data_IF_188861111960
#
_entry.id   IF_188861111960
#
_cell.length_a   1.000
_cell.length_b   1.000
_cell.length_c   1.000
_cell.angle_alpha   90.00
_cell.angle_beta   90.00
_cell.angle_gamma   90.00
#
_symmetry.space_group_name_H-M   'P 1'
#
loop_
_entity.id
_entity.type
_entity.pdbx_description
1 polymer ?
#
# COMPACT_ATOMS: atom_id res chain seq x y z
N UNK A 1 22.27 2.64 -21.71
CA UNK A 1 22.42 2.91 -20.51
C UNK A 1 22.61 1.40 -19.40
N UNK A 2 23.36 0.96 -18.85
CA UNK A 2 23.51 0.24 -17.71
C UNK A 2 22.52 0.31 -16.56
N UNK A 3 21.68 -0.44 -16.44
CA UNK A 3 20.76 -0.18 -14.94
C UNK A 3 20.88 -0.09 -14.19
N UNK A 4 20.51 0.75 -13.33
CA UNK A 4 21.35 1.11 -11.99
C UNK A 4 20.70 -0.21 -10.73
N UNK A 5 19.15 -0.43 -10.85
CA UNK A 5 18.37 -1.21 -10.13
C UNK A 5 17.64 -1.85 -10.99
N UNK A 6 17.75 -3.17 -10.54
CA UNK A 6 16.72 -4.31 -11.08
C UNK A 6 15.59 -4.09 -11.14
N UNK A 7 14.62 -4.45 -12.34
CA UNK A 7 13.42 -4.28 -12.33
C UNK A 7 12.41 -5.06 -11.15
N UNK A 8 12.85 -6.27 -10.85
CA UNK A 8 11.92 -7.27 -9.95
C UNK A 8 12.64 -6.13 -8.36
N UNK A 9 13.22 -5.14 -8.19
CA UNK A 9 13.76 -4.31 -7.15
C UNK A 9 12.91 -2.76 -7.13
N UNK A 10 11.75 -3.12 -8.19
CA UNK A 10 11.29 -1.47 -8.73
C UNK A 10 9.94 -1.83 -7.89
N UNK A 11 9.06 -0.79 -7.26
CA UNK A 11 7.73 -0.74 -6.89
C UNK A 11 7.40 0.17 -7.31
N UNK A 12 6.54 0.80 -8.44
CA UNK A 12 5.40 2.19 -8.88
C UNK A 12 4.28 1.53 -8.09
N UNK A 13 3.87 2.75 -7.42
CA UNK A 13 3.29 2.43 -6.54
C UNK A 13 2.14 3.59 -6.47
N UNK A 14 0.49 3.18 -6.44
CA UNK A 14 -0.41 4.48 -6.60
C UNK A 14 -0.63 4.97 -4.44
N UNK A 15 -0.59 6.17 -4.34
CA UNK A 15 -1.32 6.70 -2.68
C UNK A 15 -2.77 6.62 -3.23
N UNK A 16 -4.26 5.51 -3.02
CA UNK A 16 -5.53 5.82 -3.12
C UNK A 16 -6.14 6.09 -1.85
N UNK A 17 -6.99 6.90 -1.79
CA UNK A 17 -7.37 7.19 -0.59
C UNK A 17 -9.14 8.29 -0.75
N UNK A 18 -9.65 8.35 -0.31
CA UNK A 18 -10.87 9.49 -0.32
C UNK A 18 -10.27 10.52 0.35
N UNK A 19 -11.15 11.92 0.13
CA UNK A 19 -10.64 12.92 1.05
C UNK A 19 -10.50 12.34 2.80
N UNK A 20 -9.83 13.28 3.07
CA UNK A 20 -9.05 13.01 4.26
C UNK A 20 -8.60 11.95 5.30
N UNK A 21 -8.69 10.64 4.34
CA UNK A 21 -7.92 10.02 4.80
C UNK A 21 -6.96 9.88 5.15
N UNK A 22 -5.67 10.89 4.67
CA UNK A 22 -4.32 11.03 5.64
C UNK A 22 -3.51 10.64 4.43
N UNK A 23 -3.94 10.63 2.94
CA UNK A 23 -2.58 10.44 1.77
C UNK A 23 -1.65 11.16 2.27
N UNK A 24 -1.76 12.75 1.92
CA UNK A 24 -0.89 13.42 1.71
C UNK A 24 0.73 13.07 3.51
N UNK A 25 -0.36 13.29 4.72
CA UNK A 25 0.46 12.85 5.89
C UNK A 25 1.11 11.26 5.24
N UNK A 26 0.16 10.41 4.77
CA UNK A 26 1.16 9.19 4.58
C UNK A 26 2.08 8.79 3.64
N UNK A 27 2.27 10.07 2.49
CA UNK A 27 3.09 10.24 1.67
C UNK A 27 4.72 10.90 1.97
N UNK A 28 4.12 11.91 3.12
CA UNK A 28 5.49 12.42 3.48
C UNK A 28 5.94 11.38 4.58
N UNK A 29 5.27 10.66 4.92
CA UNK A 29 5.81 9.83 6.30
C UNK A 29 7.03 8.74 5.63
N UNK A 30 6.38 8.36 4.48
CA UNK A 30 7.45 7.22 3.63
C UNK A 30 8.79 8.24 3.31
N UNK A 31 8.28 9.55 2.70
CA UNK A 31 9.78 10.14 2.36
C UNK A 31 10.60 10.35 3.73
N UNK A 32 9.89 10.42 5.00
CA UNK A 32 11.04 10.85 6.10
C UNK A 32 11.27 9.40 6.58
N UNK A 33 10.77 8.41 6.42
CA UNK A 33 11.54 6.93 6.84
C UNK A 33 12.40 5.90 6.13
N UNK A 34 12.45 6.64 4.61
CA UNK A 34 13.09 6.40 3.65
C UNK A 34 14.40 7.37 3.74
N UNK A 35 14.67 8.13 3.98
CA UNK A 35 15.63 9.43 4.32
C UNK A 35 15.21 10.51 3.45
N UNK A 36 14.62 10.64 2.68
CA UNK A 36 14.40 11.33 1.61
C UNK A 36 14.13 12.93 1.92
N UNK A 37 13.24 12.78 3.82
CA UNK A 37 12.93 13.66 4.34
C UNK A 37 13.89 14.04 5.40
N UNK A 38 14.46 14.89 5.90
CA UNK A 38 15.30 14.94 6.79
C UNK A 38 14.68 15.48 8.43
N UNK A 39 13.47 16.34 7.91
CA UNK A 39 12.36 16.71 8.75
C UNK A 39 11.09 16.18 8.58
N UNK A 40 10.52 15.92 9.63
CA UNK A 40 8.99 15.65 9.50
C UNK A 40 8.15 17.25 9.37
N UNK A 41 7.75 17.04 8.32
CA UNK A 41 6.54 18.39 8.69
C UNK A 41 5.25 18.13 8.76
N UNK A 42 4.29 19.05 8.99
CA UNK A 42 3.06 19.46 9.53
C UNK A 42 2.28 19.79 8.55
N UNK A 43 1.59 18.99 8.00
CA UNK A 43 0.54 18.93 6.57
C UNK A 43 -0.24 20.06 7.02
N UNK A 44 -0.74 20.37 8.20
CA UNK A 44 -1.79 21.01 8.86
C UNK A 44 -1.10 22.27 9.17
N UNK A 45 -0.13 22.77 9.20
CA UNK A 45 0.88 23.85 9.22
C UNK A 45 0.94 24.46 8.09
N UNK A 46 0.96 24.31 6.62
CA UNK A 46 1.13 24.56 5.31
C UNK A 46 2.62 23.80 5.12
N UNK A 47 2.82 22.90 5.87
CA UNK A 47 4.26 22.34 5.37
C UNK A 47 4.30 21.26 4.23
N UNK A 48 3.34 21.11 4.10
CA UNK A 48 3.70 19.56 2.95
C UNK A 48 4.33 20.08 1.99
N UNK A 49 5.09 19.46 1.53
CA UNK A 49 6.08 18.99 1.05
C UNK A 49 5.67 19.01 -0.74
N UNK A 50 4.86 17.82 -0.91
CA UNK A 50 4.17 17.07 -1.83
C UNK A 50 2.93 18.29 -2.77
N UNK A 51 2.54 19.05 -1.97
CA UNK A 51 1.44 19.69 -2.20
C UNK A 51 2.06 21.59 -2.68
N UNK A 52 2.22 21.32 -3.95
CA UNK A 52 3.16 22.51 -4.03
C UNK A 52 2.68 23.95 -4.56
N UNK A 53 1.64 23.34 -5.34
CA UNK A 53 0.49 24.63 -5.59
C UNK A 53 -0.39 25.45 -4.38
N UNK A 54 -0.20 26.90 -4.61
CA UNK A 54 -0.47 27.22 -3.42
C UNK A 54 -2.29 27.41 -3.12
N UNK A 55 -2.98 26.65 -4.35
CA UNK A 55 -4.27 26.41 -4.23
C UNK A 55 -4.60 24.90 -3.58
N UNK A 56 -3.64 24.20 -3.40
CA UNK A 56 -3.64 22.95 -2.57
C UNK A 56 -3.10 23.02 -1.42
N UNK A 57 -2.17 24.11 -1.03
CA UNK A 57 -2.16 24.15 0.54
C UNK A 57 -3.25 25.23 1.21
N UNK A 58 -3.60 25.84 0.52
CA UNK A 58 -4.78 26.82 1.22
C UNK A 58 -6.09 26.28 1.07
N UNK A 59 -6.13 25.29 0.12
CA UNK A 59 -7.52 24.20 -0.17
C UNK A 59 -7.43 22.79 1.59
N UNK A 60 -6.02 22.62 1.50
CA UNK A 60 -5.59 21.50 2.29
C UNK A 60 -5.75 20.24 1.41
N UNK A 61 -5.64 19.90 0.17
CA UNK A 61 -6.41 19.31 -0.42
C UNK A 61 -5.11 18.53 -1.48
N UNK A 62 -4.54 17.29 -2.23
CA UNK A 62 -3.80 17.37 -2.93
C UNK A 62 -5.06 17.49 -4.08
N UNK A 63 -4.24 18.52 -5.41
CA UNK A 63 -5.37 18.76 -6.68
C UNK A 63 -4.99 18.08 -7.45
N UNK A 64 -3.15 17.67 -7.86
CA UNK A 64 -2.03 17.35 -8.81
C UNK A 64 -1.46 16.29 -8.43
N UNK A 65 -1.39 14.99 -9.11
CA UNK A 65 -0.29 13.73 -8.90
C UNK A 65 1.05 14.22 -8.75
N UNK A 66 1.49 14.19 -7.62
CA UNK A 66 3.17 14.37 -7.35
C UNK A 66 3.78 12.94 -7.68
N UNK A 67 4.54 12.70 -8.43
CA UNK A 67 5.93 11.75 -8.81
C UNK A 67 7.16 12.15 -7.63
N UNK A 68 7.29 10.80 -7.02
CA UNK A 68 8.61 11.09 -5.94
C UNK A 68 9.24 10.00 -5.54
N UNK A 69 10.87 9.82 -6.01
CA UNK A 69 11.54 8.23 -5.76
C UNK A 69 12.10 8.66 -4.84
N UNK A 70 11.66 7.21 -3.69
CA UNK A 70 12.76 7.00 -2.32
C UNK A 70 13.31 5.39 -2.71
N UNK A 71 14.09 5.05 -1.89
CA UNK A 71 14.41 3.58 -1.39
C UNK A 71 14.13 3.23 -0.06
N UNK A 72 13.89 1.84 0.18
CA UNK A 72 13.23 1.40 1.52
C UNK A 72 14.18 -0.15 1.24
N UNK A 73 14.46 -0.15 2.46
CA UNK A 73 15.03 -2.09 2.63
C UNK A 73 14.34 -2.47 3.87
N UNK A 74 13.41 -3.48 3.69
CA UNK A 74 12.07 -4.02 4.56
C UNK A 74 13.14 -5.05 5.30
N UNK A 75 12.91 -4.80 6.65
CA UNK A 75 13.40 -5.76 7.76
C UNK A 75 13.37 -6.92 8.01
N UNK A 76 11.32 -7.38 7.39
CA UNK A 76 11.14 -8.32 7.66
C UNK A 76 10.41 -8.68 6.36
N UNK A 77 10.19 -10.27 6.08
CA UNK A 77 9.73 -10.76 4.83
C UNK A 77 10.53 -11.71 4.05
N UNK A 78 10.08 -11.84 2.49
CA UNK A 78 11.30 -12.83 1.85
C UNK A 78 12.39 -11.45 1.31
N UNK A 79 12.00 -10.33 1.06
CA UNK A 79 12.89 -9.78 0.72
C UNK A 79 13.67 -8.92 2.45
N UNK A 80 13.77 -9.31 3.13
CA UNK A 80 14.44 -8.65 4.35
C UNK A 80 15.88 -8.34 3.78
N UNK A 81 16.28 -7.21 4.44
CA UNK A 81 17.39 -6.77 3.71
C UNK A 81 18.22 -6.27 2.33
N UNK A 82 17.03 -6.58 0.80
CA UNK A 82 17.31 -6.19 0.28
C UNK A 82 16.84 -4.72 -0.35
N UNK A 83 17.54 -4.06 -0.55
CA UNK A 83 17.16 -2.47 -0.53
C UNK A 83 16.19 -2.91 -2.42
N UNK A 84 14.96 -2.31 -2.41
CA UNK A 84 14.47 -1.31 -3.08
C UNK A 84 14.04 -0.35 -3.92
N UNK A 85 13.88 0.21 -5.06
CA UNK A 85 13.53 1.62 -5.16
C UNK A 85 11.85 1.53 -5.22
N UNK A 86 11.66 2.51 -4.72
CA UNK A 86 10.07 2.68 -4.51
C UNK A 86 9.77 4.40 -5.66
N UNK A 87 8.89 4.22 -6.46
CA UNK A 87 8.24 5.11 -7.30
C UNK A 87 6.48 5.35 -6.79
N UNK A 88 6.95 6.60 -6.28
CA UNK A 88 5.29 6.87 -5.67
C UNK A 88 4.56 8.03 -6.65
N UNK A 89 3.32 7.48 -6.55
CA UNK A 89 2.34 8.60 -7.60
C UNK A 89 0.99 9.06 -6.71
N UNK A 90 1.64 10.29 -5.76
CA UNK A 90 0.00 10.81 -5.05
C UNK A 90 -1.09 11.15 -5.72
N UNK A 91 -1.99 10.77 -5.37
CA UNK A 91 -3.08 10.42 -6.59
C UNK A 91 -4.48 11.34 -6.03
N UNK A 92 -4.84 12.22 -6.48
CA UNK A 92 -6.18 13.17 -6.23
C UNK A 92 -6.84 12.52 -5.54
N UNK A 93 -7.22 12.60 -4.23
CA UNK A 93 -8.46 11.77 -3.13
C UNK A 93 -10.00 12.35 -3.61
N UNK A 94 -10.11 13.38 -4.63
CA UNK A 94 -11.29 14.38 -4.43
C UNK A 94 -11.60 13.28 -6.13
N UNK A 95 -13.79 13.11 -6.05
CA UNK A 95 -13.84 12.71 -7.40
C UNK A 95 -13.89 13.54 -8.45
N UNK A 96 -13.44 15.10 -7.95
CA UNK A 96 -13.81 16.20 -9.83
C UNK A 96 -12.06 15.93 -9.95
N UNK A 97 -11.02 15.09 -9.67
CA UNK A 97 -9.94 14.54 -10.48
C UNK A 97 -9.75 13.18 -10.56
N UNK A 98 -10.72 12.49 -11.12
CA UNK A 98 -10.87 11.22 -11.01
C UNK A 98 -10.67 10.93 -12.81
N UNK A 99 -10.30 12.20 -13.66
CA UNK A 99 -9.56 11.66 -15.39
C UNK A 99 -8.03 11.58 -14.25
N UNK A 100 -8.00 12.38 -13.61
CA UNK A 100 -6.16 12.49 -13.09
C UNK A 100 -5.73 11.30 -12.34
N UNK A 101 -6.88 10.38 -11.47
CA UNK A 101 -6.65 8.69 -10.62
C UNK A 101 -6.70 7.66 -11.55
N UNK A 102 -7.30 8.41 -12.72
CA UNK A 102 -8.06 7.37 -14.05
C UNK A 102 -6.34 7.35 -14.67
N UNK A 103 -5.49 8.37 -15.28
CA UNK A 103 -4.38 8.31 -16.01
C UNK A 103 -3.24 7.48 -15.13
N UNK A 104 -3.41 8.11 -13.50
CA UNK A 104 -2.43 8.17 -12.48
C UNK A 104 -2.65 6.34 -12.14
N UNK A 105 -3.38 5.45 -12.40
CA UNK A 105 -3.90 4.12 -12.24
C UNK A 105 -3.32 3.15 -13.33
N UNK A 106 -3.44 3.90 -14.44
CA UNK A 106 -2.49 3.42 -15.62
C UNK A 106 -1.14 2.83 -15.70
N UNK A 107 -0.28 3.66 -15.26
CA UNK A 107 1.23 3.72 -14.98
C UNK A 107 1.73 3.28 -13.64
N UNK A 108 0.83 2.73 -13.07
CA UNK A 108 1.19 1.89 -11.61
C UNK A 108 1.32 0.69 -11.91
N UNK A 109 2.41 -0.01 -11.25
CA UNK A 109 2.38 -1.30 -11.09
C UNK A 109 1.43 -1.62 -9.74
N UNK A 110 1.30 -1.21 -8.79
CA UNK A 110 0.22 -1.46 -7.65
C UNK A 110 -0.38 -0.20 -6.57
N UNK A 111 -1.00 -0.86 -6.00
CA UNK A 111 -1.54 0.96 -4.99
C UNK A 111 -1.33 0.49 -3.50
N UNK A 112 -1.57 1.10 -2.87
CA UNK A 112 -2.00 1.22 -1.03
C UNK A 112 -3.04 1.98 -1.27
N UNK A 113 -4.39 1.59 -1.02
CA UNK A 113 -5.44 1.89 -0.51
C UNK A 113 -5.74 2.38 0.45
N UNK A 114 -5.76 3.63 1.22
CA UNK A 114 -5.85 4.12 2.49
C UNK A 114 -7.52 4.36 2.81
N UNK A 115 -7.48 3.78 4.05
CA UNK A 115 -8.97 3.84 4.48
C UNK A 115 -8.98 4.30 5.87
N UNK A 116 -10.20 5.64 6.39
CA UNK A 116 -9.95 6.22 7.28
C UNK A 116 -10.34 4.99 8.63
N UNK A 117 -9.67 4.62 9.55
CA UNK A 117 -10.63 3.72 10.72
C UNK A 117 -12.10 4.03 11.20
N UNK A 118 -12.14 5.17 11.11
CA UNK A 118 -13.75 5.70 11.54
C UNK A 118 -14.40 5.93 10.84
N UNK A 119 -14.54 6.36 9.86
CA UNK A 119 -15.43 6.53 8.33
C UNK A 119 -15.86 4.94 7.56
N UNK A 120 -14.36 4.42 7.44
CA UNK A 120 -14.60 2.68 6.96
C UNK A 120 -14.32 3.29 5.20
N UNK A 121 -15.00 2.50 4.17
CA UNK A 121 -15.45 2.97 2.81
C UNK A 121 -16.39 3.82 2.51
N UNK A 122 -15.71 4.90 1.73
CA UNK A 122 -16.86 5.80 1.86
C UNK A 122 -16.97 6.05 0.36
N UNK A 123 -18.26 6.98 -0.53
CA UNK A 123 -18.50 7.13 -1.47
C UNK A 123 -17.30 7.18 -2.77
N UNK A 124 -16.83 7.87 -1.90
CA UNK A 124 -15.12 8.08 -2.88
C UNK A 124 -14.53 7.03 -3.12
N UNK A 125 -14.41 6.58 -1.99
CA UNK A 125 -13.69 4.78 -1.78
C UNK A 125 -13.98 4.06 -3.13
N UNK A 126 -15.17 3.93 -2.83
CA UNK A 126 -15.99 3.05 -4.17
C UNK A 126 -15.35 3.37 -5.54
N UNK A 127 -15.39 4.59 -5.80
CA UNK A 127 -15.16 5.25 -7.30
C UNK A 127 -13.78 4.87 -7.93
N UNK A 128 -13.11 5.27 -6.49
CA UNK A 128 -11.31 5.02 -6.76
C UNK A 128 -11.02 3.40 -6.68
N UNK A 129 -11.93 2.99 -6.03
CA UNK A 129 -11.65 0.92 -5.78
C UNK A 129 -12.25 0.45 -7.69
N UNK A 130 -13.26 0.84 -8.28
CA UNK A 130 -13.69 0.76 -9.36
C UNK A 130 -12.80 0.99 -10.73
N UNK A 131 -12.05 2.29 -10.51
CA UNK A 131 -11.41 2.59 -11.31
C UNK A 131 -9.81 1.73 -11.23
N UNK A 132 -9.47 1.48 -10.23
CA UNK A 132 -8.28 0.21 -10.42
C UNK A 132 -8.47 -1.55 -10.41
N UNK A 133 -10.24 -1.51 -10.34
CA UNK A 133 -10.29 -2.95 -10.63
C UNK A 133 -10.28 -2.84 -12.38
N UNK A 134 -10.69 -2.12 -13.14
CA UNK A 134 -10.91 -1.79 -14.45
C UNK A 134 -9.41 -2.15 -15.18
N UNK A 135 -8.38 -1.91 -14.20
CA UNK A 135 -6.82 -1.73 -14.81
C UNK A 135 -6.15 -3.17 -14.11
N UNK A 136 -6.98 -3.65 -13.24
CA UNK A 136 -6.63 -5.13 -12.30
C UNK A 136 -5.27 -4.77 -11.66
N UNK A 137 -5.64 -2.96 -10.93
CA UNK A 137 -3.88 -2.61 -10.49
C UNK A 137 -4.24 -3.82 -8.73
N UNK A 138 -3.00 -4.23 -8.37
CA UNK A 138 -2.88 -4.87 -7.45
C UNK A 138 -2.70 -4.00 -5.65
N UNK A 139 -3.24 -4.49 -5.04
CA UNK A 139 -3.39 -3.34 -3.78
C UNK A 139 -3.21 -3.97 -2.65
N UNK A 140 -2.56 -3.37 -1.75
CA UNK A 140 -3.04 -3.33 0.08
C UNK A 140 -3.97 -2.44 0.08
N UNK A 141 -4.73 -2.81 1.34
CA UNK A 141 -5.41 -1.94 2.19
C UNK A 141 -4.25 -1.21 3.38
N UNK A 142 -4.61 -0.16 3.66
CA UNK A 142 -4.17 0.55 4.72
C UNK A 142 -4.70 1.07 5.80
N UNK A 143 -5.69 0.84 7.02
CA UNK A 143 -6.59 1.31 7.81
C UNK A 143 -5.84 2.39 8.40
N UNK A 144 -5.80 3.60 8.32
CA UNK A 144 -5.24 4.96 8.72
C UNK A 144 -5.71 5.37 10.08
N UNK A 145 -5.60 6.42 10.72
CA UNK A 145 -5.79 7.19 11.81
C UNK A 145 -6.65 6.27 12.82
N UNK A 146 -6.13 5.23 13.02
CA UNK A 146 -6.06 4.43 14.48
C UNK A 146 -6.05 5.00 15.61
N UNK A 147 -5.34 6.70 15.57
CA UNK A 147 -5.20 7.16 16.94
C UNK A 147 -6.68 8.02 17.07
N UNK A 148 -7.67 7.82 16.07
CA UNK A 148 -9.28 8.68 16.29
C UNK A 148 -9.56 7.72 17.08
N UNK A 149 -10.79 8.63 18.04
CA UNK A 149 -11.61 8.69 18.56
C UNK A 149 -12.82 7.84 17.48
N UNK A 150 -13.61 6.56 18.16
CA UNK A 150 -14.21 6.27 17.13
C UNK A 150 -13.54 4.86 15.85
N UNK A 151 -11.87 5.00 15.97
CA UNK A 151 -11.50 4.01 15.06
C UNK A 151 -11.88 2.44 15.11
N UNK A 152 -12.57 1.71 14.35
CA UNK A 152 -12.44 0.63 14.24
C UNK A 152 -11.93 -0.23 13.02
N UNK A 153 -11.12 -0.94 13.63
CA UNK A 153 -10.16 -1.98 12.59
C UNK A 153 -11.27 -2.88 11.95
N UNK A 154 -11.81 -3.54 12.41
CA UNK A 154 -12.58 -4.55 12.25
C UNK A 154 -13.97 -4.25 11.55
N UNK A 155 -14.58 -2.85 11.64
CA UNK A 155 -15.63 -2.54 11.20
C UNK A 155 -15.02 -1.88 9.71
N UNK A 156 -13.69 -1.72 9.59
CA UNK A 156 -13.25 -0.87 8.63
C UNK A 156 -12.89 -2.57 7.36
N UNK A 157 -12.42 -3.23 7.89
CA UNK A 157 -12.06 -4.38 7.13
C UNK A 157 -13.71 -4.87 6.76
N UNK A 158 -14.46 -5.08 7.68
CA UNK A 158 -15.82 -5.80 6.96
C UNK A 158 -16.67 -4.84 6.33
N UNK A 159 -16.03 -2.91 6.08
CA UNK A 159 -16.81 -2.10 5.17
C UNK A 159 -16.08 -2.47 3.91
N UNK A 160 -15.01 -3.03 3.91
CA UNK A 160 -14.19 -2.93 2.32
C UNK A 160 -14.74 -4.63 1.84
N UNK A 161 -14.97 -5.80 2.61
CA UNK A 161 -15.66 -6.21 2.17
C UNK A 161 -17.38 -6.71 1.42
N UNK A 162 -17.74 -5.61 2.29
CA UNK A 162 -19.17 -5.22 1.87
C UNK A 162 -20.20 -4.35 0.60
N UNK A 163 -19.18 -3.06 0.90
CA UNK A 163 -19.37 -2.08 0.17
C UNK A 163 -18.21 -2.64 -1.24
N UNK A 164 -17.75 -2.54 -0.86
CA UNK A 164 -16.18 -2.68 -2.55
C UNK A 164 -16.27 -3.81 -2.70
N UNK A 165 -17.22 -5.43 -2.24
CA UNK A 165 -17.35 -6.80 -2.72
C UNK A 165 -15.89 -7.10 -3.14
N UNK A 166 -15.02 -6.79 -1.89
CA UNK A 166 -13.50 -7.16 -1.91
C UNK A 166 -12.97 -8.54 -0.81
N UNK A 167 -12.18 -9.15 -1.20
CA UNK A 167 -12.03 -10.01 -0.01
C UNK A 167 -10.24 -9.50 0.54
N UNK A 168 -11.04 -9.06 1.61
CA UNK A 168 -9.86 -8.02 2.66
C UNK A 168 -9.29 -9.00 3.82
N UNK A 169 -8.24 -9.89 3.71
CA UNK A 169 -7.72 -10.25 4.75
C UNK A 169 -6.47 -9.63 5.63
N UNK A 170 -6.73 -9.82 6.68
CA UNK A 170 -5.84 -8.55 8.04
C UNK A 170 -4.62 -9.80 8.01
N UNK A 171 -3.28 -8.79 7.79
CA UNK A 171 -2.38 -9.58 8.25
C UNK A 171 -1.88 -8.78 9.83
N UNK A 172 -2.21 -7.80 10.17
CA UNK A 172 -1.93 -7.19 11.40
C UNK A 172 -3.47 -6.81 11.94
N UNK A 173 -3.42 -7.21 13.44
CA UNK A 173 -4.65 -6.56 14.51
C UNK A 173 -4.09 -5.59 15.32
N UNK A 174 -4.77 -4.28 15.44
CA UNK A 174 -4.26 -3.26 16.39
C UNK A 174 -4.37 -3.36 17.95
N UNK A 175 -2.81 -3.37 18.55
CA UNK A 175 -3.37 -2.83 19.87
C UNK A 175 -3.51 -1.66 20.77
N UNK A 176 -4.66 -1.80 21.01
CA UNK A 176 -5.25 -0.47 21.57
C UNK A 176 -5.87 0.09 20.72
N UNK A 177 -7.16 1.32 20.75
CA UNK A 177 -7.63 2.34 20.24
C UNK A 177 -7.87 3.28 20.42
N UNK A 178 -7.75 4.37 18.85
CA UNK A 178 -8.18 5.70 19.67
C UNK A 178 -6.81 5.99 20.24
N UNK A 179 -6.74 7.43 21.12
CA UNK A 179 -5.77 7.84 21.51
C UNK A 179 -4.66 6.74 22.45
N UNK A 180 -5.20 5.38 22.64
CA UNK A 180 -4.28 4.54 23.51
C UNK A 180 -3.98 3.30 22.27
N UNK A 181 -4.09 3.39 20.62
CA UNK A 181 -3.31 2.93 19.61
C UNK A 181 -1.78 2.60 19.90
N UNK A 182 -1.28 1.76 20.45
CA UNK A 182 0.08 1.44 20.68
C UNK A 182 0.90 0.80 19.45
N UNK A 183 0.15 -0.04 18.79
CA UNK A 183 0.28 -0.78 17.94
C UNK A 183 -0.06 -1.63 17.11
N UNK A 184 0.55 -2.86 16.56
CA UNK A 184 -0.06 -3.83 15.83
C UNK A 184 0.71 -5.42 16.46
N UNK A 185 -0.44 -6.75 16.47
CA UNK A 185 0.06 -7.86 16.35
C UNK A 185 0.09 -7.96 14.61
N UNK A 186 1.29 -8.52 14.70
CA UNK A 186 1.82 -9.57 13.53
C UNK A 186 0.95 -10.74 13.47
N UNK A 187 0.58 -10.36 12.78
CA UNK A 187 -0.31 -12.35 12.49
C UNK A 187 -0.11 -13.58 12.14
N UNK A 188 1.17 -13.16 11.02
CA UNK A 188 2.25 -14.08 10.48
C UNK A 188 3.44 -14.32 10.82
N UNK A 189 3.70 -13.55 12.04
CA UNK A 189 5.22 -13.79 12.57
C UNK A 189 4.39 -14.13 14.29
N UNK A 190 3.77 -13.76 14.31
CA UNK A 190 2.67 -13.99 16.12
C UNK A 190 3.56 -13.25 16.89
N UNK A 191 3.67 -12.02 16.51
CA UNK A 191 4.54 -10.90 17.41
C UNK A 191 3.73 -9.74 17.68
N UNK A 192 3.38 -8.79 18.76
CA UNK A 192 3.34 -7.74 18.77
C UNK A 192 4.47 -6.84 18.58
N UNK A 193 3.94 -5.40 17.81
CA UNK A 193 4.90 -4.43 17.86
C UNK A 193 3.97 -3.26 18.17
N UNK A 194 5.16 -2.71 19.24
CA UNK A 194 4.39 -1.41 20.29
C UNK A 194 5.90 -0.54 19.47
N UNK A 195 5.10 0.89 19.17
CA UNK A 195 5.85 1.90 19.42
C UNK A 195 6.42 2.61 20.66
N UNK A 196 7.32 3.19 20.72
CA UNK A 196 7.96 3.37 21.79
C UNK A 196 8.17 5.35 21.79
N UNK A 197 7.81 5.49 21.25
CA UNK A 197 8.27 6.99 20.87
C UNK A 197 7.32 7.65 19.93
N UNK A 198 6.79 9.14 19.87
CA UNK A 198 5.99 9.90 19.66
C UNK A 198 6.68 9.73 18.11
N UNK A 199 7.36 9.88 17.62
CA UNK A 199 8.23 10.08 16.70
C UNK A 199 7.99 8.73 15.49
N UNK A 200 8.08 8.02 15.98
CA UNK A 200 7.80 6.55 15.23
C UNK A 200 9.22 5.69 14.61
N UNK A 201 9.89 6.59 14.80
CA UNK A 201 11.59 6.15 14.69
C UNK A 201 12.08 4.57 15.29
N UNK A 202 11.38 4.31 16.36
CA UNK A 202 11.58 3.20 17.34
C UNK A 202 10.39 2.30 17.52
N UNK A 203 10.43 0.87 17.36
CA UNK A 203 9.58 -0.10 18.18
C UNK A 203 10.29 -1.54 18.18
N UNK A 204 9.50 -1.58 19.77
CA UNK A 204 9.93 -3.05 20.17
C UNK A 204 9.53 -4.14 19.25
N UNK A 205 9.61 -5.28 19.29
CA UNK A 205 8.51 -6.28 19.37
C UNK A 205 8.84 -7.10 20.47
N UNK A 206 7.43 -7.39 21.16
CA UNK A 206 7.16 -7.88 22.26
C UNK A 206 6.12 -9.48 21.93
N UNK A 207 6.29 -10.14 22.74
CA UNK A 207 5.15 -11.32 23.04
C UNK A 207 3.01 -10.53 22.81
N UNK A 208 2.73 -10.96 22.20
CA UNK A 208 1.30 -10.72 22.10
C UNK A 208 0.53 -10.76 23.38
N UNK A 209 0.35 -9.45 23.49
CA UNK A 209 -0.53 -9.11 24.83
C UNK A 209 -1.59 -10.15 25.76
N UNK A 210 -1.62 -10.43 26.69
CA UNK A 210 -2.40 -11.75 27.26
C UNK A 210 -4.17 -11.64 26.54
N UNK A 211 -4.33 -10.53 26.91
CA UNK A 211 -5.76 -10.07 26.39
C UNK A 211 -6.17 -10.34 25.20
N UNK A 212 -5.06 -10.13 23.75
CA UNK A 212 -5.47 -10.29 22.30
C UNK A 212 -4.86 -11.55 22.14
N UNK A 213 -4.31 -12.41 22.76
CA UNK A 213 -3.99 -13.53 22.13
C UNK A 213 -4.47 -14.64 21.62
N UNK A 214 -5.96 -14.21 22.22
CA UNK A 214 -7.26 -15.48 21.28
C UNK A 214 -7.45 -14.46 20.28
N UNK A 215 -7.65 -13.36 20.03
CA UNK A 215 -8.20 -12.54 18.93
C UNK A 215 -6.95 -12.95 18.07
N UNK A 216 -6.32 -12.64 18.58
CA UNK A 216 -4.56 -13.17 17.06
C UNK A 216 -4.74 -14.26 16.52
N UNK A 217 -4.95 -15.86 17.79
CA UNK A 217 -5.12 -16.60 17.14
C UNK A 217 -6.67 -17.05 16.21
N UNK A 218 -7.23 -16.36 16.39
CA UNK A 218 -8.66 -16.51 15.91
C UNK A 218 -8.23 -15.85 14.33
N UNK A 219 -8.01 -14.43 14.13
CA UNK A 219 -7.60 -13.86 12.71
C UNK A 219 -6.55 -14.47 12.26
N UNK A 220 -5.32 -15.11 12.70
CA UNK A 220 -4.15 -16.00 12.46
C UNK A 220 -5.40 -17.57 11.68
N UNK A 221 -6.34 -17.90 12.44
CA UNK A 221 -6.92 -19.33 11.77
C UNK A 221 -7.33 -18.08 10.70
N UNK A 222 -8.26 -17.46 10.46
CA UNK A 222 -8.93 -16.46 9.37
C UNK A 222 -8.22 -16.39 8.21
N UNK A 223 -6.69 -15.62 8.41
CA UNK A 223 -5.66 -15.71 7.67
C UNK A 223 -5.69 -16.30 6.75
N UNK A 224 -4.75 -18.20 7.36
CA UNK A 224 -4.49 -18.91 7.17
C UNK A 224 -5.63 -19.51 6.02
N UNK A 225 -6.86 -19.61 6.93
CA UNK A 225 -7.85 -20.72 5.59
C UNK A 225 -7.85 -19.62 4.12
N UNK A 226 -8.38 -18.00 4.42
CA UNK A 226 -8.14 -17.10 3.51
C UNK A 226 -6.72 -17.60 1.98
N UNK A 227 -5.82 -17.80 2.79
CA UNK A 227 -4.57 -17.88 1.78
C UNK A 227 -4.49 -19.42 1.58
N UNK A 228 -5.20 -20.20 2.32
CA UNK A 228 -4.97 -21.33 1.80
C UNK A 228 -5.82 -22.04 0.78
N UNK A 229 -6.85 -21.94 0.95
CA UNK A 229 -8.03 -21.57 -0.34
C UNK A 229 -7.65 -21.20 -1.44
N UNK A 230 -6.84 -20.54 -2.02
CA UNK A 230 -5.80 -19.75 -3.11
C UNK A 230 -4.07 -20.58 -3.42
N UNK A 231 -3.74 -21.54 -2.47
CA UNK A 231 -3.05 -22.66 -3.00
C UNK A 231 -3.02 -24.09 -2.86
N UNK A 232 -3.56 -25.11 -3.68
CA UNK A 232 -3.21 -26.30 -3.36
C UNK A 232 -2.37 -26.90 -2.13
N UNK A 233 -1.20 -26.62 -2.19
CA UNK A 233 0.03 -26.94 -1.40
C UNK A 233 -0.42 -26.24 -0.21
N UNK A 234 -0.89 -25.64 -0.04
CA UNK A 234 -0.50 -24.37 1.76
C UNK A 234 -2.14 -25.57 2.08
N UNK A 235 -3.57 -25.49 1.50
CA UNK A 235 -4.29 -26.17 1.62
C UNK A 235 -4.01 -27.90 2.20
N UNK A 236 -3.21 -28.56 1.25
CA UNK A 236 -2.78 -30.01 1.99
C UNK A 236 -2.50 -29.76 3.38
N UNK A 237 -1.47 -29.14 3.19
CA UNK A 237 -0.53 -28.32 4.59
C UNK A 237 -2.21 -28.11 6.02
N UNK A 238 -2.51 -27.36 5.68
CA UNK A 238 -3.58 -26.76 6.59
C UNK A 238 -4.40 -27.98 7.05
N UNK A 239 -4.74 -28.60 6.10
CA UNK A 239 -5.80 -29.64 6.31
C UNK A 239 -5.34 -30.64 7.10
N UNK A 240 -3.95 -31.62 6.75
CA UNK A 240 -3.16 -32.39 7.60
C UNK A 240 -2.75 -31.64 9.07
N UNK A 241 -2.42 -30.82 9.33
CA UNK A 241 -2.18 -30.29 10.66
C UNK A 241 -0.45 -29.81 10.81
N UNK A 242 0.40 -30.02 9.26
CA UNK A 242 1.43 -29.38 8.81
C UNK A 242 2.24 -28.45 9.60
N UNK A 243 3.30 -28.22 9.57
CA UNK A 243 3.54 -27.02 10.24
C UNK A 243 3.83 -26.06 8.48
N UNK A 244 3.20 -24.62 8.30
CA UNK A 244 3.32 -23.56 7.69
C UNK A 244 4.55 -22.63 8.03
N UNK A 245 5.21 -22.16 7.15
CA UNK A 245 6.17 -21.41 7.40
C UNK A 245 5.60 -19.78 6.99
N UNK A 246 6.42 -18.87 7.24
CA UNK A 246 6.42 -17.20 7.05
C UNK A 246 6.23 -17.30 5.80
N UNK A 247 7.34 -17.71 5.11
CA UNK A 247 7.95 -17.80 3.43
C UNK A 247 6.70 -17.91 2.94
N UNK A 248 6.47 -19.48 3.03
CA UNK A 248 5.00 -19.77 2.38
C UNK A 248 3.84 -18.95 2.30
N UNK A 249 3.58 -18.34 3.83
CA UNK A 249 2.34 -17.77 3.92
C UNK A 249 2.63 -16.35 2.62
N UNK A 250 3.54 -15.72 3.05
CA UNK A 250 4.23 -14.55 2.34
C UNK A 250 4.37 -14.68 0.68
N UNK A 251 4.74 -16.13 0.13
CA UNK A 251 4.04 -16.58 -1.13
C UNK A 251 2.90 -16.26 -1.51
N UNK A 252 2.38 -16.87 -0.89
CA UNK A 252 0.70 -17.19 -1.76
C UNK A 252 0.22 -16.35 -1.11
N UNK A 253 0.30 -15.05 -0.37
CA UNK A 253 -0.29 -13.82 -0.01
C UNK A 253 -0.25 -13.01 -1.04
N UNK A 254 1.78 -12.84 -1.34
CA UNK A 254 2.26 -11.82 -2.83
C UNK A 254 1.51 -12.74 -3.99
N UNK A 255 1.20 -13.98 -4.19
CA UNK A 255 0.58 -14.46 -5.60
C UNK A 255 -0.49 -13.79 -5.49
N UNK A 256 -1.65 -13.81 -4.73
CA UNK A 256 -3.05 -13.81 -4.07
C UNK A 256 -3.31 -12.24 -4.95
N UNK A 257 -2.47 -11.12 -3.79
CA UNK A 257 -2.61 -9.97 -4.22
C UNK A 257 -2.26 -9.42 -5.85
N UNK A 258 -1.19 -10.18 -5.79
CA UNK A 258 -1.03 -9.64 -7.87
C UNK A 258 -1.85 -9.87 -8.68
N UNK A 259 -2.70 -11.28 -8.43
CA UNK A 259 -4.13 -11.68 -9.49
C UNK A 259 -5.38 -10.62 -8.71
N UNK A 260 -4.70 -9.53 -7.82
CA UNK A 260 -6.29 -9.08 -6.90
C UNK A 260 -7.36 -10.20 -6.57
N UNK A 261 -7.24 -11.38 -5.98
CA UNK A 261 -8.03 -12.43 -5.42
C UNK A 261 -7.91 -11.92 -4.27
N UNK A 262 -6.98 -11.70 -3.47
CA UNK A 262 -7.10 -10.83 -1.50
C UNK A 262 -6.47 -9.44 -2.04
N UNK A 263 -6.72 -8.79 -0.84
CA UNK A 263 -6.60 -7.66 0.12
C UNK A 263 -5.65 -7.65 1.35
N UNK A 264 -4.25 -7.70 1.05
CA UNK A 264 -3.86 -7.86 2.25
C UNK A 264 -4.10 -5.99 3.30
N UNK A 265 -4.92 -6.45 4.44
CA UNK A 265 -5.01 -5.24 5.31
C UNK A 265 -3.80 -5.37 6.28
N UNK A 266 -3.45 -4.06 6.62
CA UNK A 266 -2.57 -3.48 7.52
C UNK A 266 -3.01 -2.34 8.36
N UNK A 267 -2.53 -1.83 9.32
CA UNK A 267 -3.18 -0.76 10.14
C UNK A 267 -2.21 -0.12 10.64
N UNK A 268 -2.52 1.64 11.33
CA UNK A 268 -1.48 2.33 11.42
C UNK A 268 -2.27 3.88 11.88
N UNK A 269 -1.40 4.74 12.12
CA UNK A 269 -1.32 5.65 12.46
C UNK A 269 -0.35 7.10 11.39
N UNK A 270 -0.63 7.27 11.02
CA UNK A 270 0.42 8.04 9.84
C UNK A 270 0.97 9.38 10.43
N UNK A 271 -0.57 10.00 11.47
CA UNK A 271 -0.08 11.31 12.13
C UNK A 271 0.59 10.95 13.35
N UNK A 272 0.51 9.70 14.09
CA UNK A 272 1.09 9.41 15.43
C UNK A 272 2.27 8.64 15.23
N UNK A 273 2.86 8.64 13.46
CA UNK A 273 4.05 7.62 13.26
C UNK A 273 4.30 5.91 13.24
N UNK A 274 3.23 5.67 13.69
CA UNK A 274 2.96 4.02 13.89
C UNK A 274 2.23 3.44 12.33
N UNK A 275 2.94 2.38 11.99
CA UNK A 275 2.74 1.76 11.02
C UNK A 275 2.87 1.83 9.70
N UNK A 276 3.52 2.92 9.58
CA UNK A 276 4.23 3.42 8.22
C UNK A 276 5.08 2.11 7.85
N UNK A 277 5.75 2.29 8.56
CA UNK A 277 6.99 1.06 8.12
C UNK A 277 7.05 0.13 7.59
N UNK A 278 5.93 -0.62 8.35
CA UNK A 278 5.65 -2.25 7.84
C UNK A 278 4.86 -1.79 6.75
N UNK A 279 3.98 -1.39 6.81
CA UNK A 279 2.97 -0.73 5.00
C UNK A 279 4.59 -0.77 4.03
N UNK A 280 5.81 -0.04 4.68
CA UNK A 280 6.90 -0.02 2.91
C UNK A 280 7.30 -1.75 3.10
N UNK A 281 7.33 -2.27 4.03
CA UNK A 281 7.39 -3.48 3.84
C UNK A 281 6.46 -4.94 3.27
N UNK A 282 5.66 -4.02 3.70
CA UNK A 282 4.29 -5.30 2.47
C UNK A 282 4.25 -4.60 1.06
N UNK A 283 4.54 -3.14 1.04
CA UNK A 283 4.70 -2.62 -0.18
C UNK A 283 5.46 -3.16 -1.38
N UNK A 284 7.18 -3.82 -0.52
CA UNK A 284 7.78 -4.75 -0.94
C UNK A 284 7.61 -6.47 -1.44
N UNK A 285 6.73 -6.66 -0.24
CA UNK A 285 6.74 -7.98 -0.02
C UNK A 285 5.69 -8.30 -1.25
N UNK A 286 4.23 -7.43 -1.15
CA UNK A 286 3.18 -8.01 -1.77
C UNK A 286 2.81 -7.28 -3.05
N UNK A 287 3.17 -5.99 -3.29
CA UNK A 287 3.04 -5.08 -4.49
C UNK A 287 4.04 -5.66 -5.60
N UNK A 288 3.36 -5.46 -7.15
CA UNK A 288 4.02 -5.55 -8.47
C UNK A 288 5.07 -4.80 -8.46
N UNK A 289 6.70 -5.53 -9.06
CA UNK A 289 7.41 -4.99 -9.91
C UNK A 289 6.80 -4.40 -11.14
N UNK A 290 7.76 -4.22 -12.20
CA UNK A 290 7.47 -3.93 -13.22
C UNK A 290 7.51 -5.54 -14.07
N UNK A 291 8.50 -6.27 -13.96
CA UNK A 291 8.42 -7.40 -14.10
C UNK A 291 7.12 -8.21 -13.85
N UNK A 292 6.54 -8.32 -12.82
CA UNK A 292 5.42 -8.91 -12.35
C UNK A 292 3.94 -8.47 -13.34
N UNK A 293 4.01 -7.24 -13.73
CA UNK A 293 3.26 -6.59 -14.87
C UNK A 293 2.86 -7.01 -16.41
N UNK A 294 4.61 -7.27 -16.48
CA UNK A 294 4.90 -8.41 -17.98
C UNK A 294 4.57 -7.06 -19.12
N UNK A 295 4.52 -7.60 -20.05
CA UNK A 295 4.68 -6.59 -21.44
C UNK A 295 3.35 -5.89 -21.92
N UNK A 296 3.38 -4.84 -22.14
CA UNK A 296 2.26 -3.89 -22.59
C UNK A 296 1.65 -4.07 -24.05
N UNK A 297 0.27 -3.79 -23.82
CA UNK A 297 -0.28 -4.12 -25.33
C UNK A 297 -0.43 -2.74 -25.81
N UNK A 298 -0.15 -2.39 -27.38
CA UNK A 298 -0.49 -1.39 -28.28
C UNK A 298 -0.50 -1.55 -29.75
N UNK A 299 -0.82 -0.83 -30.55
CA UNK A 299 -1.24 -0.84 -32.07
C UNK A 299 -0.28 -0.12 -32.94
N UNK A 300 -0.03 -0.85 -33.36
CA UNK A 300 0.86 -0.31 -34.78
C UNK A 300 0.58 0.61 -35.12
N UNK A 301 1.35 2.33 -35.44
CA UNK A 301 0.01 3.09 -35.87
C UNK A 301 -0.34 3.27 -37.29
N UNK A 302 0.39 2.45 -38.44
CA UNK A 302 0.36 2.28 -39.70
C UNK A 302 -0.50 0.83 -40.02
N UNK A 303 -1.12 0.44 -39.48
CA UNK A 303 -1.31 -1.19 -39.58
C UNK A 303 -2.40 -1.90 -38.68
N UNK A 304 -2.69 -0.85 -37.59
CA UNK A 304 -3.62 -0.95 -36.61
C UNK A 304 -3.30 -2.43 -35.83
N UNK A 305 -2.35 -3.14 -36.75
CA UNK A 305 -2.28 -4.23 -35.64
C UNK A 305 -1.47 -4.70 -34.27
N UNK A 306 -2.35 -5.43 -33.49
CA UNK A 306 -1.54 -5.26 -32.35
C UNK A 306 0.11 -5.76 -32.02
N UNK A 307 0.80 -5.23 -31.30
CA UNK A 307 1.99 -4.83 -31.20
C UNK A 307 2.03 -5.32 -29.08
N UNK A 308 3.26 -6.00 -28.88
CA UNK A 308 3.84 -5.81 -27.50
C UNK A 308 4.67 -5.50 -26.83
N UNK A 309 5.08 -4.64 -25.92
CA UNK A 309 5.88 -4.27 -25.60
C UNK A 309 6.76 -5.12 -24.02
N UNK A 310 7.64 -5.78 -23.88
CA UNK A 310 7.96 -6.45 -22.89
C UNK A 310 9.02 -5.41 -22.15
N UNK A 311 8.86 -5.55 -20.86
CA UNK A 311 9.63 -4.65 -20.04
C UNK A 311 11.45 -4.96 -19.99
N UNK A 312 11.90 -5.49 -21.24
CA UNK A 312 13.28 -5.24 -21.28
C UNK A 312 14.11 -4.33 -22.05
N UNK A 313 15.83 -4.35 -21.68
CA UNK A 313 16.51 -3.24 -22.12
C UNK A 313 16.50 -3.54 -23.11
N UNK A 314 16.65 -5.14 -23.96
CA UNK A 314 16.67 -5.13 -25.50
C UNK A 314 15.78 -4.31 -26.72
N UNK A 315 14.51 -4.19 -25.91
CA UNK A 315 13.20 -4.15 -26.30
C UNK A 315 13.73 -2.13 -27.20
N UNK A 316 12.73 -2.02 -28.16
CA UNK A 316 12.75 -0.82 -28.88
C UNK A 316 11.60 0.28 -27.97
N UNK A 317 12.68 1.31 -27.55
CA UNK A 317 11.80 2.43 -26.69
C UNK A 317 10.37 2.27 -26.95
N UNK A 318 9.81 2.38 -25.86
CA UNK A 318 8.38 3.11 -25.81
C UNK A 318 7.76 3.59 -24.50
N UNK A 319 7.18 4.36 -24.05
CA UNK A 319 7.26 4.98 -23.01
C UNK A 319 5.11 5.88 -23.40
N UNK A 320 5.25 5.53 -21.79
CA UNK A 320 3.56 6.24 -22.13
C UNK A 320 3.86 7.82 -21.34
N UNK A 321 3.44 8.56 -21.93
CA UNK A 321 2.99 10.29 -21.51
C UNK A 321 1.93 10.10 -20.49
N UNK A 322 1.67 10.45 -19.45
CA UNK A 322 0.36 10.63 -18.36
C UNK A 322 0.33 11.78 -17.78
N UNK A 323 1.40 12.65 -17.84
CA UNK A 323 1.35 14.10 -17.12
C UNK A 323 1.34 14.96 -18.17
N UNK A 324 1.62 16.02 -17.93
CA UNK A 324 2.18 17.43 -19.11
C UNK A 324 2.23 18.57 -17.81
N UNK A 325 3.02 18.96 -17.31
CA UNK A 325 3.42 20.09 -16.63
C UNK A 325 4.28 21.44 -17.08
N UNK A 326 3.63 22.63 -16.86
CA UNK A 326 4.82 23.69 -16.77
C UNK A 326 5.69 24.27 -16.13
N UNK A 327 6.79 23.52 -16.28
CA UNK A 327 7.66 24.38 -15.17
C UNK A 327 8.02 25.70 -15.26
N UNK A 328 8.09 26.49 -14.81
CA UNK A 328 8.64 27.78 -15.10
C UNK A 328 9.45 28.56 -14.95
N UNK A 329 10.72 27.22 -14.63
CA UNK A 329 12.15 27.57 -14.30
C UNK A 329 12.61 26.79 -15.85
N UNK A 330 11.67 26.20 -16.68
CA UNK A 330 12.89 25.57 -17.84
C UNK A 330 11.33 26.32 -19.20
#
# INVERSE_FOLDING_TARGET
>A
MTRQVDLEKVRNIGIMAHIDAGKTTTTERILYYTGRLHRMGEVHEGGATMDWMEQEKERGITITSAATTCFWQPKYGNYAGIKHRINIIDTPGHVDFTVEVERSLRVLDGAVALFCAVGGVEPQSETVWRQANKYGVPRIAYVNKMDRTGANFFDTVKSIRERLGANPVPLQIPIGEGEMFAGFVDLIRMKGVIYNKDDGSTYNEVEIPHDLINEARTWRINMLEAVSELDESLLEKYLNGDNITEEEIRSVIRQATLKVNIIPVLCGSSFKNKGVQFMLDAVVEYLASPVDVGAVEGHHPRTEEPVTRSPKDEEPFAALAFKIATDPFV
#
